data_IF_271881319191
#
_entry.id   IF_271881319191
#
_cell.length_a   1.000
_cell.length_b   1.000
_cell.length_c   1.000
_cell.angle_alpha   90.00
_cell.angle_beta   90.00
_cell.angle_gamma   90.00
#
_symmetry.space_group_name_H-M   'P 1'
#
loop_
_entity.id
_entity.type
_entity.pdbx_description
1 polymer ?
#
# COMPACT_ATOMS: atom_id res chain seq x y z
N UNK A 1 5.68 -21.04 17.68
CA UNK A 1 5.69 -18.95 18.07
C UNK A 1 4.59 -18.60 18.41
N UNK A 2 4.52 -18.47 20.35
CA UNK A 2 3.32 -17.68 20.74
C UNK A 2 2.97 -16.39 20.86
N UNK A 3 1.74 -16.21 20.43
CA UNK A 3 0.99 -15.26 20.40
C UNK A 3 1.37 -13.91 21.63
N UNK A 4 1.95 -12.84 21.46
CA UNK A 4 2.26 -11.77 22.27
C UNK A 4 0.81 -12.05 23.50
N UNK A 5 0.73 -11.58 24.61
CA UNK A 5 -1.03 -11.82 25.50
C UNK A 5 -2.17 -10.87 25.37
N UNK A 6 -1.56 -9.47 24.41
CA UNK A 6 -2.09 -8.26 23.84
C UNK A 6 -2.84 -8.17 22.43
N UNK A 7 -1.98 -9.24 21.97
CA UNK A 7 -2.29 -9.45 20.38
C UNK A 7 -4.06 -9.89 20.48
N UNK A 8 -4.35 -9.43 19.50
CA UNK A 8 -5.96 -9.52 19.14
C UNK A 8 -6.39 -10.90 18.90
N UNK A 9 -7.65 -11.12 19.45
CA UNK A 9 -8.22 -12.94 19.06
C UNK A 9 -8.06 -13.50 17.44
N UNK A 10 -7.25 -13.75 17.21
CA UNK A 10 -7.42 -14.44 15.56
C UNK A 10 -8.39 -14.94 15.16
N UNK A 11 -9.09 -15.81 16.46
CA UNK A 11 -10.43 -16.23 15.64
C UNK A 11 -11.70 -15.24 14.97
N UNK A 12 -11.69 -14.04 15.32
CA UNK A 12 -12.57 -13.06 15.21
C UNK A 12 -12.45 -12.89 13.93
N UNK A 13 -11.25 -13.11 13.14
CA UNK A 13 -10.59 -12.55 11.74
C UNK A 13 -10.52 -13.51 10.48
N UNK A 14 -11.02 -12.98 9.02
CA UNK A 14 -10.56 -13.76 8.07
C UNK A 14 -8.96 -14.64 7.79
N UNK A 15 -8.86 -15.41 7.49
CA UNK A 15 -7.32 -15.48 7.17
C UNK A 15 -7.36 -15.49 5.94
N UNK A 16 -6.26 -14.49 5.82
CA UNK A 16 -6.40 -13.94 3.99
C UNK A 16 -4.53 -15.07 3.24
N UNK A 17 -5.59 -15.67 2.16
CA UNK A 17 -4.50 -16.57 1.83
C UNK A 17 -4.32 -15.84 0.30
N UNK A 18 -2.96 -15.91 0.02
CA UNK A 18 -2.74 -15.93 -1.46
C UNK A 18 -1.37 -16.41 -2.10
N UNK A 19 -1.54 -16.65 -2.95
CA UNK A 19 -0.48 -17.46 -3.76
C UNK A 19 0.19 -16.73 -4.54
N UNK A 20 1.25 -16.33 -4.33
CA UNK A 20 2.46 -15.69 -4.79
C UNK A 20 2.69 -16.47 -6.02
N UNK A 21 3.24 -17.59 -5.70
CA UNK A 21 3.96 -18.61 -7.07
C UNK A 21 3.53 -19.93 -6.59
N UNK A 22 3.77 -21.01 -7.78
CA UNK A 22 3.74 -22.28 -7.07
C UNK A 22 3.93 -23.09 -5.84
N UNK A 23 5.03 -22.17 -5.40
CA UNK A 23 5.64 -22.65 -4.27
C UNK A 23 5.72 -21.72 -2.81
N UNK A 24 5.39 -20.37 -3.40
CA UNK A 24 5.27 -19.51 -2.05
C UNK A 24 3.91 -19.10 -1.73
N UNK A 25 3.18 -19.19 -0.34
CA UNK A 25 2.16 -18.66 -0.37
C UNK A 25 2.32 -17.58 0.88
N UNK A 26 1.24 -16.47 0.94
CA UNK A 26 1.62 -15.46 1.85
C UNK A 26 -0.23 -15.71 2.76
N UNK A 27 0.53 -15.62 4.12
CA UNK A 27 -0.78 -15.97 5.27
C UNK A 27 -1.12 -14.66 5.90
N UNK A 28 -1.91 -14.16 5.64
CA UNK A 28 -2.37 -12.80 6.73
C UNK A 28 -3.52 -13.38 7.86
N UNK A 29 -3.56 -13.26 8.90
CA UNK A 29 -4.23 -13.49 9.83
C UNK A 29 -4.72 -12.34 11.02
N UNK A 30 -5.12 -11.53 11.21
CA UNK A 30 -5.41 -10.73 12.01
C UNK A 30 -4.10 -9.59 11.50
N UNK A 31 -3.13 -9.41 13.09
CA UNK A 31 -2.35 -8.55 12.36
C UNK A 31 -0.78 -9.35 12.02
N UNK A 32 -0.68 -10.41 11.84
CA UNK A 32 0.07 -11.13 11.47
C UNK A 32 0.43 -11.67 10.06
N UNK A 33 1.39 -11.56 9.14
CA UNK A 33 1.91 -11.83 8.15
C UNK A 33 3.36 -12.67 7.87
N UNK A 34 2.75 -14.18 7.61
CA UNK A 34 3.75 -15.21 7.70
C UNK A 34 3.86 -15.53 5.89
N UNK A 35 4.89 -15.87 5.59
CA UNK A 35 5.50 -16.03 4.50
C UNK A 35 5.61 -17.60 4.25
N UNK A 36 4.94 -18.36 3.83
CA UNK A 36 5.49 -20.03 3.78
C UNK A 36 6.45 -20.05 1.94
N UNK A 37 7.32 -21.19 2.51
CA UNK A 37 7.66 -21.37 0.91
C UNK A 37 7.78 -22.94 0.95
N UNK A 38 7.11 -23.72 -0.27
CA UNK A 38 6.86 -25.16 -0.79
C UNK A 38 8.68 -25.41 -0.87
N UNK A 39 9.39 -26.11 -0.25
CA UNK A 39 10.54 -26.71 -0.53
C UNK A 39 10.90 -28.03 -0.58
N UNK A 40 11.54 -28.57 -1.48
CA UNK A 40 11.72 -30.03 -1.65
C UNK A 40 12.92 -30.14 -0.64
N UNK A 41 12.84 -31.44 -0.11
CA UNK A 41 13.59 -32.51 1.25
C UNK A 41 14.87 -33.22 -0.07
N UNK A 42 15.72 -32.68 0.83
CA UNK A 42 16.88 -33.59 -0.44
C UNK A 42 16.68 -34.89 0.31
N UNK A 43 17.35 -36.03 -0.58
CA UNK A 43 17.11 -37.47 -0.54
C UNK A 43 18.21 -37.76 0.26
N UNK A 44 17.87 -38.50 1.30
CA UNK A 44 19.27 -39.04 2.08
C UNK A 44 19.90 -39.87 1.13
N UNK A 45 21.73 -40.28 1.46
CA UNK A 45 22.14 -40.91 0.90
C UNK A 45 22.34 -42.14 1.02
N UNK A 46 21.95 -42.64 2.51
CA UNK A 46 21.88 -44.12 3.08
C UNK A 46 20.32 -44.17 3.23
N UNK A 47 19.44 -45.16 2.40
CA UNK A 47 18.35 -45.71 3.14
C UNK A 47 16.88 -45.26 2.83
N UNK A 48 15.90 -45.60 3.04
CA UNK A 48 14.43 -45.57 2.41
C UNK A 48 13.89 -43.97 3.77
N UNK A 49 13.92 -42.76 3.29
CA UNK A 49 13.42 -41.67 3.91
C UNK A 49 12.12 -41.40 4.82
N UNK A 50 11.74 -41.60 5.49
CA UNK A 50 10.34 -41.53 6.43
C UNK A 50 9.60 -40.63 6.30
N UNK A 51 9.99 -38.90 6.05
CA UNK A 51 9.75 -38.24 5.57
C UNK A 51 9.12 -37.48 4.93
N UNK A 52 7.82 -36.89 4.58
CA UNK A 52 7.48 -36.71 3.13
C UNK A 52 8.58 -36.04 2.09
N UNK A 53 8.40 -35.94 1.05
CA UNK A 53 9.55 -35.23 0.36
C UNK A 53 8.92 -33.44 -0.31
N UNK A 54 8.12 -33.04 0.61
CA UNK A 54 7.87 -31.92 0.60
C UNK A 54 8.32 -31.06 1.68
N UNK A 55 8.22 -30.09 2.36
CA UNK A 55 8.16 -29.33 3.61
C UNK A 55 7.71 -28.29 3.26
N UNK A 56 7.21 -27.53 4.24
CA UNK A 56 6.98 -26.08 4.26
C UNK A 56 8.62 -25.10 5.31
N UNK A 57 8.43 -24.09 4.45
CA UNK A 57 9.78 -23.36 5.33
C UNK A 57 8.40 -21.97 5.62
N UNK A 58 9.11 -21.57 6.87
CA UNK A 58 8.29 -20.02 7.26
C UNK A 58 9.76 -18.88 6.95
N UNK A 59 9.77 -18.08 5.87
CA UNK A 59 10.74 -17.51 5.43
C UNK A 59 10.80 -16.49 5.83
N UNK A 60 9.56 -15.51 6.13
CA UNK A 60 9.18 -14.51 7.32
C UNK A 60 8.28 -14.30 7.84
N UNK A 61 8.35 -14.09 8.86
CA UNK A 61 7.01 -13.71 9.92
C UNK A 61 7.08 -12.06 10.49
N UNK A 62 5.90 -11.39 10.60
CA UNK A 62 6.36 -9.95 11.33
C UNK A 62 4.51 -10.05 11.59
N UNK A 63 4.25 -8.98 12.87
CA UNK A 63 3.41 -8.30 13.30
C UNK A 63 3.45 -6.83 12.65
N UNK A 64 1.72 -6.01 12.16
CA UNK A 64 1.43 -5.22 12.33
C UNK A 64 1.02 -4.19 13.63
N UNK A 65 1.06 -3.10 13.26
CA UNK A 65 -0.06 -2.69 14.07
C UNK A 65 -1.40 -1.87 13.67
N UNK A 66 -1.82 -3.00 12.98
CA UNK A 66 -3.23 -2.94 12.11
C UNK A 66 -3.73 -4.30 12.44
N UNK A 67 -5.49 -4.68 11.71
CA UNK A 67 -5.80 -5.83 11.65
C UNK A 67 -5.71 -6.03 9.66
N UNK A 68 -5.76 -6.97 9.70
CA UNK A 68 -5.26 -7.36 7.95
C UNK A 68 -6.52 -7.48 7.64
N UNK A 69 -7.11 -6.75 6.35
CA UNK A 69 -8.44 -7.21 6.16
C UNK A 69 -7.87 -8.11 4.38
N UNK A 70 -6.95 -7.50 3.54
CA UNK A 70 -6.68 -8.07 2.89
C UNK A 70 -5.07 -7.95 2.10
N UNK A 71 -4.71 -8.94 1.76
CA UNK A 71 -2.87 -9.23 1.34
C UNK A 71 -2.83 -9.51 -0.17
N UNK A 72 -2.48 -8.63 -1.10
CA UNK A 72 -1.81 -9.45 -2.28
C UNK A 72 -0.59 -9.05 -2.40
N UNK A 73 1.03 -9.68 -3.40
CA UNK A 73 1.87 -8.83 -3.59
C UNK A 73 1.81 -8.08 -4.50
N UNK A 74 3.25 -6.96 -3.93
CA UNK A 74 3.04 -6.09 -4.99
C UNK A 74 4.76 -5.49 -5.54
N UNK A 75 4.33 -5.95 -6.98
CA UNK A 75 5.62 -5.71 -7.62
C UNK A 75 6.45 -4.35 -7.21
N UNK A 76 7.46 -4.32 -6.64
CA UNK A 76 8.78 -2.98 -7.42
C UNK A 76 8.55 -2.80 -8.28
N UNK A 77 8.31 -1.68 -9.21
CA UNK A 77 8.70 -1.12 -10.48
C UNK A 77 9.44 -2.39 -11.86
N UNK A 78 8.59 -2.81 -12.42
CA UNK A 78 9.56 -3.75 -13.62
C UNK A 78 10.72 -3.05 -13.85
N UNK A 79 11.69 -3.63 -13.54
CA UNK A 79 13.46 -2.94 -14.07
C UNK A 79 13.21 -3.98 -15.14
N UNK A 80 13.22 -2.90 -16.53
CA UNK A 80 13.50 -3.40 -18.01
C UNK A 80 14.63 -4.73 -18.38
N UNK A 81 15.81 -4.91 -17.53
CA UNK A 81 16.55 -5.88 -17.16
C UNK A 81 16.57 -7.08 -16.92
N UNK A 82 15.54 -7.44 -16.38
CA UNK A 82 15.23 -8.75 -15.15
C UNK A 82 14.31 -9.58 -16.14
N UNK A 83 15.29 -10.69 -16.58
CA UNK A 83 15.30 -11.76 -17.27
C UNK A 83 14.67 -13.09 -16.30
N UNK A 84 14.52 -12.69 -15.29
CA UNK A 84 13.87 -13.56 -14.02
C UNK A 84 13.05 -12.79 -13.14
N UNK A 85 11.98 -14.19 -12.90
CA UNK A 85 10.79 -13.87 -12.08
C UNK A 85 11.28 -13.44 -10.84
N UNK A 86 11.75 -12.29 -10.41
CA UNK A 86 11.96 -11.48 -8.86
C UNK A 86 10.55 -11.95 -8.12
N UNK A 87 10.89 -12.18 -7.43
CA UNK A 87 9.70 -12.64 -6.04
C UNK A 87 9.90 -11.07 -5.64
N UNK A 88 8.14 -10.83 -5.24
CA UNK A 88 7.66 -9.26 -5.06
C UNK A 88 8.79 -8.76 -3.82
N UNK A 89 9.15 -7.67 -4.00
CA UNK A 89 9.66 -7.14 -2.90
C UNK A 89 9.23 -6.23 -1.72
N UNK A 90 7.75 -6.21 -2.05
CA UNK A 90 6.63 -5.97 -1.14
C UNK A 90 5.63 -6.35 -1.12
N UNK A 91 4.69 -5.93 -0.54
CA UNK A 91 3.35 -6.75 -0.45
C UNK A 91 2.19 -5.21 -0.13
N UNK A 92 1.09 -5.64 -0.74
CA UNK A 92 0.16 -3.99 -0.57
C UNK A 92 -1.04 -5.40 0.28
N UNK A 93 -1.34 -4.26 1.14
CA UNK A 93 -2.21 -4.57 2.33
C UNK A 93 -3.29 -3.76 2.63
N UNK A 94 -4.49 -4.27 2.80
CA UNK A 94 -5.18 -3.63 3.39
C UNK A 94 -5.64 -3.46 5.15
N UNK A 95 -5.65 -2.66 5.41
CA UNK A 95 -4.99 -2.23 6.85
C UNK A 95 -6.38 -2.00 7.21
N UNK A 96 -7.13 -2.27 8.21
CA UNK A 96 -8.17 -2.56 9.30
C UNK A 96 -7.53 -1.71 10.50
N UNK A 97 -7.80 -0.36 10.87
CA UNK A 97 -7.98 0.26 12.12
C UNK A 97 -8.67 0.21 13.42
N UNK A 98 -8.53 -0.35 14.32
CA UNK A 98 -9.91 -0.32 15.05
C UNK A 98 -10.08 0.94 15.71
N UNK A 99 -11.17 1.03 15.63
CA UNK A 99 -12.16 2.15 16.58
C UNK A 99 -11.49 2.50 17.68
N UNK A 100 -11.02 4.37 17.66
CA UNK A 100 -10.98 4.72 19.22
C UNK A 100 -11.58 4.09 19.92
N UNK A 101 -10.90 4.21 21.20
CA UNK A 101 -12.04 3.65 22.65
C UNK A 101 -12.68 5.07 23.10
N UNK A 102 -13.60 5.34 22.75
CA UNK A 102 -14.87 6.63 23.24
C UNK A 102 -14.24 6.61 24.84
N UNK A 103 -13.38 7.63 24.63
CA UNK A 103 -13.78 8.86 25.82
C UNK A 103 -15.40 8.66 26.22
N UNK A 104 -15.25 9.15 27.33
CA UNK A 104 -16.65 9.04 28.61
C UNK A 104 -17.03 10.56 28.04
N UNK A 105 -17.13 10.98 27.12
CA UNK A 105 -17.90 12.12 26.64
C UNK A 105 -19.40 11.17 25.75
N UNK A 106 -20.77 11.59 27.67
CA UNK A 106 -21.95 10.98 27.34
C UNK A 106 -22.71 12.32 25.67
N UNK A 107 -21.92 11.69 24.92
CA UNK A 107 -23.12 12.26 22.85
C UNK A 107 -24.48 11.60 23.32
N UNK A 108 -25.02 12.11 23.47
CA UNK A 108 -27.05 11.20 22.92
C UNK A 108 -26.81 10.49 22.26
N UNK A 109 -26.04 10.90 20.72
CA UNK A 109 -25.98 9.76 19.55
C UNK A 109 -24.85 8.71 19.59
N UNK A 110 -25.43 7.22 19.89
CA UNK A 110 -24.35 6.42 19.37
C UNK A 110 -23.83 6.50 18.22
N UNK A 111 -24.99 6.40 17.25
CA UNK A 111 -24.22 6.83 15.58
C UNK A 111 -23.37 7.82 15.33
N UNK A 112 -23.39 9.15 15.83
CA UNK A 112 -22.65 9.89 16.22
C UNK A 112 -21.09 9.63 16.72
N UNK A 113 -20.98 9.08 18.13
CA UNK A 113 -19.82 8.17 18.30
C UNK A 113 -19.45 7.16 17.44
N UNK A 114 -19.81 6.39 17.05
CA UNK A 114 -19.14 5.18 16.55
C UNK A 114 -18.70 5.70 14.93
N UNK A 115 -19.22 7.14 14.61
CA UNK A 115 -18.66 7.98 13.28
C UNK A 115 -17.66 8.80 13.93
N UNK A 116 -17.21 9.50 14.68
CA UNK A 116 -16.02 10.17 14.79
C UNK A 116 -15.20 9.08 15.72
N UNK A 117 -15.25 7.67 16.49
CA UNK A 117 -14.16 6.86 16.70
C UNK A 117 -14.28 5.95 15.78
N UNK A 118 -14.41 5.50 14.35
CA UNK A 118 -14.09 5.29 13.33
C UNK A 118 -12.61 5.88 12.68
N UNK A 119 -11.80 4.72 12.55
CA UNK A 119 -10.72 4.87 11.38
C UNK A 119 -11.11 4.71 10.00
N UNK A 120 -10.49 4.93 8.92
CA UNK A 120 -10.55 5.21 7.56
C UNK A 120 -9.83 3.12 7.35
N UNK A 121 -9.92 2.57 6.55
CA UNK A 121 -9.27 1.80 6.39
C UNK A 121 -8.04 2.36 4.94
N UNK A 122 -7.07 1.64 5.53
CA UNK A 122 -5.63 2.29 4.92
C UNK A 122 -5.20 0.85 3.47
N UNK A 123 -4.48 1.30 2.70
CA UNK A 123 -3.79 0.65 1.91
C UNK A 123 -2.09 0.90 2.00
N UNK A 124 -1.85 0.09 2.43
CA UNK A 124 -0.32 0.30 3.01
C UNK A 124 0.78 -0.71 2.24
N UNK A 125 1.88 -0.01 1.93
CA UNK A 125 2.66 -0.84 0.81
C UNK A 125 3.92 -1.55 2.04
N UNK A 126 3.87 -2.74 2.18
CA UNK A 126 4.82 -3.24 3.33
C UNK A 126 5.88 -4.12 2.85
N UNK A 127 7.35 -3.77 3.27
CA UNK A 127 8.20 -4.47 2.69
C UNK A 127 7.97 -5.90 2.92
N UNK A 128 9.38 -6.80 2.21
CA UNK A 128 9.46 -8.06 3.28
C UNK A 128 10.49 -8.18 4.62
N UNK A 129 10.98 -7.50 4.86
CA UNK A 129 11.24 -7.25 6.31
C UNK A 129 10.07 -6.74 7.57
N UNK A 130 8.69 -6.30 6.63
CA UNK A 130 7.83 -5.89 7.41
C UNK A 130 7.59 -4.17 7.97
N UNK A 131 8.57 -3.20 7.10
CA UNK A 131 8.54 -2.54 7.16
C UNK A 131 7.12 -1.59 6.33
N UNK A 132 7.06 -0.81 6.69
CA UNK A 132 5.56 0.45 6.08
C UNK A 132 6.77 1.21 5.66
N UNK A 133 6.12 1.29 3.65
CA UNK A 133 6.77 2.21 3.25
C UNK A 133 6.37 2.89 2.39
N UNK A 134 4.99 3.15 2.29
CA UNK A 134 3.68 3.77 2.25
C UNK A 134 2.53 3.63 2.78
N UNK A 135 1.57 4.36 2.99
CA UNK A 135 0.31 4.08 3.53
C UNK A 135 -0.72 5.47 3.14
N UNK A 136 -1.69 5.16 2.46
CA UNK A 136 -2.68 5.81 2.19
C UNK A 136 -3.99 5.63 2.95
N UNK A 137 -4.76 6.50 2.97
CA UNK A 137 -6.74 6.63 3.50
C UNK A 137 -7.28 6.54 2.58
N UNK A 138 -8.32 5.39 2.33
CA UNK A 138 -8.95 4.80 1.73
C UNK A 138 -10.31 5.68 1.79
N UNK A 139 -10.82 6.66 1.09
CA UNK A 139 -12.27 7.59 0.67
C UNK A 139 -13.45 6.37 0.80
N UNK A 140 -13.37 5.22 1.52
CA UNK A 140 -14.92 4.56 1.22
C UNK A 140 -15.70 5.05 1.90
N UNK A 141 -17.21 5.26 1.36
CA UNK A 141 -18.59 5.19 1.88
C UNK A 141 -18.98 4.41 3.21
N UNK A 142 -19.23 5.54 3.94
CA UNK A 142 -20.09 4.14 5.53
C UNK A 142 -18.89 3.78 5.88
N UNK A 143 -17.93 3.12 6.36
CA UNK A 143 -17.14 3.01 6.66
C UNK A 143 -16.68 2.73 7.96
N UNK A 144 -17.58 3.83 8.72
CA UNK A 144 -17.59 3.62 10.15
C UNK A 144 -18.80 2.62 10.46
N UNK A 145 -19.09 1.65 9.41
CA UNK A 145 -20.39 0.63 9.71
C UNK A 145 -20.32 -0.72 9.90
N UNK A 146 -18.40 -1.00 9.00
CA UNK A 146 -17.84 -2.25 8.88
C UNK A 146 -16.77 -2.37 9.27
N UNK A 147 -16.71 -3.86 9.75
CA UNK A 147 -15.66 -4.21 10.74
C UNK A 147 -14.24 -5.19 9.47
N UNK A 148 -12.94 -5.18 9.81
CA UNK A 148 -12.19 -5.71 9.39
C UNK A 148 -12.63 -6.87 8.39
N UNK A 149 -13.48 -7.55 8.65
CA UNK A 149 -13.76 -8.95 7.52
C UNK A 149 -15.49 -8.56 6.65
N UNK A 150 -15.50 -7.20 6.34
CA UNK A 150 -16.30 -7.03 5.60
C UNK A 150 -15.97 -6.15 4.19
N UNK A 151 -14.04 -6.14 4.50
CA UNK A 151 -13.52 -5.88 3.20
C UNK A 151 -12.45 -7.17 2.89
N UNK A 152 -12.33 -6.86 1.25
CA UNK A 152 -11.56 -7.55 0.20
C UNK A 152 -11.02 -6.70 -0.48
N UNK A 153 -9.28 -7.34 -0.70
CA UNK A 153 -8.33 -6.69 -1.60
C UNK A 153 -7.92 -8.01 -2.68
N UNK A 154 -8.00 -7.67 -3.91
CA UNK A 154 -7.85 -8.46 -4.63
C UNK A 154 -6.84 -7.56 -6.20
N UNK A 155 -6.31 -8.39 -6.55
CA UNK A 155 -5.28 -7.99 -8.07
C UNK A 155 -6.64 -8.27 -8.89
N UNK A 156 -6.47 -7.04 -10.12
CA UNK A 156 -7.37 -6.91 -11.15
C UNK A 156 -6.37 -7.21 -12.15
N UNK A 157 -6.36 -8.50 -12.33
CA UNK A 157 -6.28 -8.65 -13.77
C UNK A 157 -6.95 -8.09 -15.24
N UNK A 158 -6.29 -7.85 -16.24
CA UNK A 158 -7.24 -7.73 -17.42
C UNK A 158 -7.61 -6.19 -17.53
N UNK A 159 -7.99 -5.28 -16.51
CA UNK A 159 -8.12 -4.20 -16.84
C UNK A 159 -7.34 -2.66 -17.26
N UNK A 160 -5.47 -3.46 -17.12
CA UNK A 160 -5.04 -2.62 -17.53
C UNK A 160 -5.09 -2.41 -19.07
N UNK A 161 -5.50 -1.75 -19.41
CA UNK A 161 -5.53 -1.73 -20.94
C UNK A 161 -4.27 -0.87 -21.28
N UNK A 162 -3.54 -1.63 -22.01
CA UNK A 162 -2.25 -1.22 -23.08
C UNK A 162 -0.94 -0.96 -22.42
N UNK A 163 -1.22 -0.85 -20.87
CA UNK A 163 0.19 -0.37 -20.17
C UNK A 163 0.84 -1.21 -19.66
N UNK A 164 0.09 -2.52 -19.54
CA UNK A 164 0.85 -3.60 -18.43
C UNK A 164 1.16 -2.50 -17.27
N UNK A 165 0.40 -1.77 -16.69
CA UNK A 165 0.24 -1.27 -14.73
C UNK A 165 -0.53 -2.79 -14.23
N UNK A 166 -0.36 -2.82 -13.23
CA UNK A 166 -1.54 -3.74 -12.10
C UNK A 166 -2.36 -2.60 -11.54
N UNK A 167 -3.38 -3.35 -12.00
CA UNK A 167 -4.57 -2.40 -10.92
C UNK A 167 -4.87 -3.59 -9.40
N UNK A 168 -5.47 -2.72 -8.55
CA UNK A 168 -5.96 -3.48 -7.32
C UNK A 168 -7.39 -2.96 -7.35
N UNK A 169 -8.33 -3.98 -6.94
CA UNK A 169 -9.08 -3.77 -6.39
C UNK A 169 -9.83 -3.98 -4.86
N UNK A 170 -9.91 -2.77 -3.99
CA UNK A 170 -10.84 -3.07 -2.91
C UNK A 170 -12.19 -3.03 -3.18
N UNK A 171 -12.50 -3.77 -2.16
CA UNK A 171 -14.25 -4.07 -1.90
C UNK A 171 -14.71 -4.01 -0.92
N UNK A 172 -15.83 -3.12 -0.54
CA UNK A 172 -16.37 -2.87 0.56
C UNK A 172 -17.87 -3.42 0.39
N UNK A 173 -18.62 -3.48 1.54
CA UNK A 173 -20.23 -3.66 0.92
C UNK A 173 -20.62 -2.76 0.57
N UNK A 174 -20.14 -1.12 0.22
CA UNK A 174 -21.17 -0.33 -0.38
C UNK A 174 -20.01 0.53 -1.67
N UNK A 175 -18.63 -0.12 -1.77
CA UNK A 175 -18.02 0.79 -2.76
C UNK A 175 -17.28 -0.14 -3.61
N UNK A 176 -16.65 0.06 -4.54
CA UNK A 176 -15.50 -0.37 -5.27
C UNK A 176 -14.87 0.77 -5.74
N UNK A 177 -13.46 0.23 -5.36
CA UNK A 177 -12.52 1.41 -5.35
C UNK A 177 -11.32 0.50 -5.91
N UNK A 178 -10.81 1.03 -7.86
CA UNK A 178 -9.63 0.81 -8.37
C UNK A 178 -8.75 1.46 -7.52
N UNK A 179 -7.49 0.73 -7.23
CA UNK A 179 -6.06 1.34 -6.99
C UNK A 179 -5.34 1.02 -8.05
N UNK A 180 -4.34 1.85 -8.85
CA UNK A 180 -3.72 1.92 -9.24
C UNK A 180 -2.15 2.78 -9.04
N UNK A 181 -1.03 1.44 -8.81
CA UNK A 181 0.25 2.14 -8.70
C UNK A 181 0.24 3.70 -9.27
N UNK A 182 0.78 4.68 -8.98
CA UNK A 182 0.87 6.24 -9.28
C UNK A 182 2.99 5.52 -10.37
N UNK A 183 2.56 5.53 -11.17
CA UNK A 183 3.62 5.74 -12.37
C UNK A 183 4.37 7.37 -11.73
N UNK A 184 6.05 7.33 -12.19
CA UNK A 184 6.58 8.78 -12.13
C UNK A 184 5.99 9.74 -12.90
N UNK A 185 5.49 9.71 -14.52
CA UNK A 185 5.02 10.50 -14.85
C UNK A 185 3.75 11.07 -14.02
N UNK A 186 2.74 10.53 -13.31
CA UNK A 186 1.50 10.86 -13.05
C UNK A 186 1.92 11.69 -11.50
N UNK A 187 3.09 11.39 -10.58
CA UNK A 187 3.72 11.85 -9.34
C UNK A 187 4.13 13.12 -9.90
N UNK A 188 5.03 12.88 -11.07
CA UNK A 188 5.45 14.42 -11.80
C UNK A 188 4.79 15.43 -11.85
N UNK A 189 3.36 14.86 -12.23
CA UNK A 189 1.98 15.88 -13.13
C UNK A 189 1.69 16.79 -12.43
N UNK A 190 1.24 15.48 -10.64
CA UNK A 190 0.45 16.13 -9.80
C UNK A 190 1.88 16.77 -9.16
N UNK A 191 3.10 16.87 -8.23
CA UNK A 191 3.56 17.98 -8.25
C UNK A 191 3.30 19.34 -8.95
N UNK A 192 3.62 19.00 -10.03
CA UNK A 192 3.45 20.36 -11.21
C UNK A 192 1.80 21.11 -10.70
N UNK A 193 0.90 20.06 -10.62
CA UNK A 193 -0.67 20.70 -10.37
C UNK A 193 -0.04 21.36 -8.71
N UNK A 194 0.65 20.98 -7.78
CA UNK A 194 0.49 21.25 -6.75
C UNK A 194 1.73 22.58 -6.40
N UNK A 195 2.32 22.75 -7.45
CA UNK A 195 3.28 24.28 -7.52
C UNK A 195 4.18 23.75 -7.04
N UNK A 196 4.77 22.46 -6.82
CA UNK A 196 5.60 21.62 -6.12
C UNK A 196 7.14 21.82 -7.23
N UNK A 197 7.51 22.45 -8.38
CA UNK A 197 8.25 22.05 -9.14
C UNK A 197 9.72 21.82 -8.93
N UNK A 198 10.49 22.12 -7.50
CA UNK A 198 11.64 21.39 -7.55
C UNK A 198 11.86 20.27 -7.42
N UNK A 199 10.99 19.54 -6.59
CA UNK A 199 10.99 18.39 -6.25
C UNK A 199 10.40 17.56 -7.51
N UNK A 200 9.00 18.23 -8.46
CA UNK A 200 9.20 17.10 -9.87
C UNK A 200 10.48 17.28 -10.69
N UNK A 201 11.15 18.46 -10.19
CA UNK A 201 12.73 18.40 -11.44
C UNK A 201 13.75 17.33 -10.14
N UNK A 202 13.11 17.25 -9.33
CA UNK A 202 14.21 15.94 -8.45
C UNK A 202 13.89 14.52 -8.85
N UNK A 203 12.38 14.08 -9.05
CA UNK A 203 11.93 13.23 -9.37
C UNK A 203 12.48 12.74 -10.72
N UNK A 204 12.60 13.75 -11.79
CA UNK A 204 12.73 13.37 -13.02
C UNK A 204 14.20 13.50 -13.38
N UNK A 205 15.26 13.57 -12.75
CA UNK A 205 16.46 13.47 -12.57
C UNK A 205 17.09 12.43 -12.19
N UNK A 206 15.60 11.43 -11.55
CA UNK A 206 16.54 9.95 -11.25
C UNK A 206 15.50 9.09 -12.06
N UNK A 207 14.97 9.28 -13.11
CA UNK A 207 14.44 8.98 -14.09
C UNK A 207 15.22 8.68 -14.96
N UNK A 208 15.72 7.78 -15.46
CA UNK A 208 16.82 7.32 -16.25
C UNK A 208 16.18 7.35 -17.77
N UNK A 209 16.39 8.80 -18.56
CA UNK A 209 16.31 8.92 -19.85
C UNK A 209 14.80 9.11 -20.50
N UNK A 210 14.22 9.68 -19.99
CA UNK A 210 12.47 10.33 -20.39
C UNK A 210 12.85 11.81 -19.86
N UNK A 211 13.97 12.73 -20.11
CA UNK A 211 14.03 13.85 -19.98
C UNK A 211 13.35 15.43 -21.05
N UNK A 212 11.90 14.49 -21.78
CA UNK A 212 11.44 15.25 -22.76
C UNK A 212 10.82 16.53 -21.78
N UNK A 213 10.47 16.13 -20.48
CA UNK A 213 9.48 17.21 -19.59
C UNK A 213 9.67 17.83 -18.92
N UNK A 214 10.99 17.84 -18.56
CA UNK A 214 12.17 18.68 -17.39
C UNK A 214 12.33 19.91 -17.77
N UNK A 215 13.06 20.29 -19.60
CA UNK A 215 12.52 21.68 -20.06
C UNK A 215 11.17 22.09 -19.88
N UNK A 216 10.08 21.72 -19.99
CA UNK A 216 8.71 21.99 -20.27
C UNK A 216 8.16 22.65 -18.79
N UNK A 217 8.66 22.25 -17.75
CA UNK A 217 8.54 21.84 -16.10
C UNK A 217 9.41 22.83 -15.26
N UNK A 218 10.98 22.80 -16.04
CA UNK A 218 11.78 24.16 -15.91
C UNK A 218 11.17 25.45 -15.96
N UNK A 219 10.69 26.05 -17.06
CA UNK A 219 9.97 26.73 -17.88
C UNK A 219 8.27 27.22 -16.85
N UNK A 220 7.81 26.54 -16.98
CA UNK A 220 6.89 26.79 -15.98
C UNK A 220 6.70 27.09 -14.59
N UNK A 221 7.98 26.61 -14.27
CA UNK A 221 8.69 26.82 -12.79
C UNK A 221 9.52 28.64 -12.28
N UNK A 222 9.62 28.69 -14.01
CA UNK A 222 10.46 29.95 -13.74
C UNK A 222 9.38 30.90 -14.02
N UNK A 223 8.12 30.88 -14.86
CA UNK A 223 7.04 31.49 -14.96
C UNK A 223 6.48 31.75 -13.28
N UNK A 224 6.33 31.01 -12.91
CA UNK A 224 5.70 31.16 -11.77
C UNK A 224 6.30 31.88 -10.42
N UNK A 225 7.38 31.58 -11.01
CA UNK A 225 8.97 32.57 -9.78
C UNK A 225 8.70 33.66 -10.33
N UNK A 226 8.29 34.42 -11.57
CA UNK A 226 8.11 35.93 -12.15
C UNK A 226 6.38 36.03 -11.51
N UNK A 227 5.58 35.55 -11.53
CA UNK A 227 4.15 35.87 -10.89
C UNK A 227 4.08 36.26 -9.64
N UNK A 228 5.20 34.98 -9.05
CA UNK A 228 5.09 35.71 -7.10
C UNK A 228 5.92 36.69 -7.21
N UNK A 229 7.28 36.91 -7.58
CA UNK A 229 8.11 37.78 -7.98
C UNK A 229 6.78 39.63 -8.16
N UNK A 230 6.44 39.58 -9.08
CA UNK A 230 5.19 40.77 -9.40
C UNK A 230 3.79 40.90 -7.99
N UNK A 231 3.57 39.90 -7.96
CA UNK A 231 2.68 39.53 -6.54
C UNK A 231 3.02 40.28 -5.59
N UNK A 232 4.73 40.19 -5.45
CA UNK A 232 5.39 40.66 -4.22
C UNK A 232 5.65 42.12 -4.46
N UNK A 233 5.88 42.83 -5.40
CA UNK A 233 6.07 43.87 -5.63
C UNK A 233 5.08 44.62 -5.94
N UNK A 234 3.62 44.04 -6.31
CA UNK A 234 2.57 44.82 -6.40
C UNK A 234 1.79 44.93 -4.70
N UNK A 235 2.27 43.82 -3.75
CA UNK A 235 1.80 44.28 -2.41
C UNK A 235 2.38 44.89 -1.79
N UNK A 236 3.72 45.21 -2.05
CA UNK A 236 4.67 46.00 -1.13
C UNK A 236 4.53 47.26 -1.46
N UNK A 237 3.90 48.01 -2.38
CA UNK A 237 3.32 49.27 -3.51
C UNK A 237 2.55 49.42 -2.80
N UNK A 238 1.58 48.51 -2.08
CA UNK A 238 0.28 49.03 -1.51
C UNK A 238 0.35 49.21 0.16
N UNK A 239 1.54 48.96 0.58
CA UNK A 239 1.89 49.23 1.86
C UNK A 239 1.74 50.04 2.54
N UNK A 240 2.74 51.03 1.35
CA UNK A 240 3.55 52.25 1.25
C UNK A 240 2.25 53.61 0.90
N UNK A 241 1.12 53.52 0.82
CA UNK A 241 0.28 54.74 0.77
C UNK A 241 -0.70 54.32 1.58
#
# INVERSE_FOLDING_TARGET
MDRPPDSPRADLFKCNLYWQDDQTLLIAWADHIKVARIRTRPRPTTGPSSLPPLYVEVTAAFQLDCMISGIVPHPTAPSPTASSVQAPKSFLVLAYIAPDTFSNEATIDRAEQARKAANRPELRIISRVGEELSSDELSLNGYHLFGCNDYALAEAEGLSEGSGQQCYVVLSPRSIVLVRPRDNKDHVDWLVQQKKYERALEVIETMDGEGANASEIGQQYVEHLFEEGEQFLNNGKLSDA
#
